data_IF_583713043454
#
_entry.id   IF_583713043454
#
_cell.length_a   1.000
_cell.length_b   1.000
_cell.length_c   1.000
_cell.angle_alpha   90.00
_cell.angle_beta   90.00
_cell.angle_gamma   90.00
#
_symmetry.space_group_name_H-M   'P 1'
#
loop_
_entity.id
_entity.type
_entity.pdbx_description
1 polymer ?
#
# COMPACT_ATOMS: atom_id res chain seq x y z
N UNK A 1 7.37 -3.83 40.39
CA UNK A 1 5.85 -4.11 39.31
C UNK A 1 4.83 -3.47 39.23
N UNK A 2 4.18 -2.84 40.10
CA UNK A 2 2.97 -2.43 39.92
C UNK A 2 2.98 -0.79 39.11
N UNK A 3 3.84 0.20 39.36
CA UNK A 3 4.09 1.33 38.25
C UNK A 3 4.60 1.17 36.95
N UNK A 4 5.39 0.04 36.69
CA UNK A 4 5.84 -0.08 35.38
C UNK A 4 4.34 -0.75 34.23
N UNK A 5 3.67 -1.34 35.13
CA UNK A 5 2.33 -1.64 34.61
C UNK A 5 1.20 -1.05 34.36
N UNK A 6 1.65 0.10 34.73
CA UNK A 6 0.79 1.57 34.86
C UNK A 6 1.15 2.13 33.70
N UNK A 7 2.38 2.90 33.76
CA UNK A 7 2.95 3.23 32.74
C UNK A 7 2.82 2.91 31.38
N UNK A 8 2.97 0.67 31.02
CA UNK A 8 2.83 0.60 29.78
C UNK A 8 1.49 0.64 29.47
N UNK A 9 0.41 0.61 30.21
CA UNK A 9 -1.38 0.91 30.08
C UNK A 9 -1.41 2.35 29.68
N UNK A 10 -1.00 3.30 30.24
CA UNK A 10 -1.19 4.61 29.82
C UNK A 10 -0.77 4.76 28.22
N UNK A 11 0.57 4.31 28.18
CA UNK A 11 1.03 4.03 27.21
C UNK A 11 0.56 3.70 25.91
N UNK A 12 -0.45 2.13 26.09
CA UNK A 12 -1.33 1.56 24.95
C UNK A 12 -2.02 2.58 24.80
N UNK A 13 -2.68 2.86 25.73
CA UNK A 13 -4.37 3.96 25.92
C UNK A 13 -4.00 5.11 25.15
N UNK A 14 -2.91 6.13 24.85
CA UNK A 14 -2.21 7.39 24.02
C UNK A 14 -2.31 6.79 22.91
N UNK A 15 -1.46 5.30 22.57
CA UNK A 15 -0.98 5.11 21.61
C UNK A 15 -2.67 4.51 20.50
N UNK A 16 -3.51 4.36 21.13
CA UNK A 16 -5.31 4.01 20.84
C UNK A 16 -5.61 4.88 20.29
N UNK A 17 -5.96 6.23 21.30
CA UNK A 17 -6.28 6.96 21.33
C UNK A 17 -6.03 8.18 19.93
N UNK A 18 -4.50 7.92 19.61
CA UNK A 18 -3.95 8.34 18.44
C UNK A 18 -4.48 7.77 17.57
N UNK A 19 -4.49 6.60 17.31
CA UNK A 19 -4.68 6.00 15.93
C UNK A 19 -6.47 6.03 16.27
N UNK A 20 -7.23 6.20 16.71
CA UNK A 20 -8.56 6.62 16.71
C UNK A 20 -8.99 8.31 16.12
N UNK A 21 -8.43 9.05 16.82
CA UNK A 21 -8.15 9.99 16.28
C UNK A 21 -7.56 10.31 15.11
N UNK A 22 -6.58 10.08 14.74
CA UNK A 22 -5.61 9.85 13.15
C UNK A 22 -6.76 9.34 12.00
N UNK A 23 -7.80 8.47 12.69
CA UNK A 23 -8.60 7.10 11.73
C UNK A 23 -9.51 8.66 11.61
N UNK A 24 -10.21 9.17 12.62
CA UNK A 24 -11.44 10.31 12.75
C UNK A 24 -11.20 11.22 11.58
N UNK A 25 -10.45 12.09 11.74
CA UNK A 25 -9.71 13.56 11.11
C UNK A 25 -9.28 12.81 9.52
N UNK A 26 -10.26 13.77 9.01
CA UNK A 26 -9.97 13.38 7.87
C UNK A 26 -8.55 14.29 7.00
N UNK A 27 -8.04 13.63 5.92
CA UNK A 27 -7.14 14.38 5.08
C UNK A 27 -7.59 14.19 3.94
N UNK A 28 -7.51 15.17 2.65
CA UNK A 28 -7.54 16.98 3.15
C UNK A 28 -9.14 17.04 4.07
N UNK A 29 -9.14 18.23 4.63
CA UNK A 29 -9.91 18.77 5.63
C UNK A 29 -11.31 18.66 4.51
N UNK A 30 -11.19 19.32 3.39
CA UNK A 30 -12.76 19.50 1.97
C UNK A 30 -12.11 18.62 1.67
N UNK A 31 -12.91 17.44 0.53
CA UNK A 31 -12.54 17.04 -0.52
C UNK A 31 -12.56 18.01 -1.60
N UNK A 32 -11.91 17.09 -2.13
CA UNK A 32 -10.57 17.57 -3.66
C UNK A 32 -12.03 17.18 -4.58
N UNK A 33 -12.67 18.13 -5.20
CA UNK A 33 -14.10 18.03 -6.04
C UNK A 33 -14.18 15.79 -6.48
N UNK A 34 -15.12 16.13 -6.15
CA UNK A 34 -15.62 14.98 -5.76
C UNK A 34 -16.56 14.88 -7.57
N UNK A 35 -15.65 14.14 -8.48
CA UNK A 35 -16.06 13.70 -9.91
C UNK A 35 -17.33 12.87 -9.47
N UNK A 36 -18.41 13.20 -9.94
CA UNK A 36 -19.79 12.91 -9.50
C UNK A 36 -19.44 10.62 -10.23
N UNK A 37 -19.72 10.41 -9.13
CA UNK A 37 -19.99 8.70 -9.33
C UNK A 37 -20.91 8.52 -10.51
N UNK A 38 -20.31 7.87 -11.52
CA UNK A 38 -21.30 7.60 -12.34
C UNK A 38 -21.12 8.10 -13.87
N UNK A 39 -19.90 8.69 -14.31
CA UNK A 39 -19.56 8.67 -16.03
C UNK A 39 -17.82 8.45 -16.12
N UNK A 40 -17.68 7.02 -16.20
CA UNK A 40 -16.33 6.39 -17.10
C UNK A 40 -15.08 6.21 -16.15
N UNK A 41 -15.44 6.11 -14.65
CA UNK A 41 -14.66 6.33 -13.96
C UNK A 41 -13.61 4.97 -14.15
N UNK A 42 -12.23 5.14 -13.54
CA UNK A 42 -11.35 3.52 -13.40
C UNK A 42 -11.38 3.21 -12.42
N UNK A 43 -11.50 1.55 -12.15
CA UNK A 43 -12.02 0.32 -11.04
C UNK A 43 -10.51 0.54 -10.52
N UNK A 44 -9.85 1.06 -9.09
CA UNK A 44 -8.66 0.22 -8.49
C UNK A 44 -9.32 -0.50 -7.41
N UNK A 45 -8.48 -1.50 -7.03
CA UNK A 45 -8.74 -2.22 -5.65
C UNK A 45 -7.78 -1.98 -4.48
N UNK A 46 -8.40 -1.52 -3.56
CA UNK A 46 -7.62 -1.78 -2.15
C UNK A 46 -7.43 -3.45 -1.67
N UNK A 47 -6.75 -4.11 -1.32
CA UNK A 47 -5.98 -5.22 -1.16
C UNK A 47 -5.71 -5.11 0.68
N UNK A 48 -6.52 -5.75 1.38
CA UNK A 48 -5.63 -5.48 2.60
C UNK A 48 -6.07 -6.84 3.07
N UNK A 49 -4.60 -7.05 3.49
CA UNK A 49 -4.25 -8.00 4.50
C UNK A 49 -3.84 -8.24 6.01
N UNK A 50 -3.39 -9.16 6.81
CA UNK A 50 -4.11 -9.40 8.04
C UNK A 50 -3.20 -8.20 8.63
N UNK A 51 -1.91 -7.17 8.27
CA UNK A 51 -1.22 -6.59 8.56
C UNK A 51 -0.54 -5.39 7.71
N UNK A 52 -0.48 -6.02 6.17
CA UNK A 52 -0.50 -4.63 4.83
C UNK A 52 -1.27 -4.40 4.56
N UNK A 53 -1.51 -3.41 3.52
CA UNK A 53 -2.28 -2.99 1.94
C UNK A 53 -1.50 -2.68 1.10
N UNK A 54 -2.36 -2.99 -0.09
CA UNK A 54 -1.35 -3.09 -1.55
C UNK A 54 -2.52 -2.15 -2.04
N UNK A 55 -2.58 -2.03 -3.67
CA UNK A 55 -3.13 -1.50 -4.46
C UNK A 55 -3.10 -2.03 -6.06
N UNK A 56 -4.43 -2.85 -6.26
CA UNK A 56 -4.39 -3.30 -7.50
C UNK A 56 -5.03 -2.04 -8.20
N UNK A 57 -4.35 -2.16 -9.82
CA UNK A 57 -4.91 -1.08 -10.50
C UNK A 57 -5.08 -2.39 -11.76
N UNK A 58 -6.07 -1.82 -12.88
CA UNK A 58 -6.63 -2.51 -13.97
C UNK A 58 -5.03 -3.06 -15.18
N UNK A 59 -5.09 -3.91 -15.53
CA UNK A 59 -3.63 -4.36 -16.35
C UNK A 59 -4.24 -4.24 -17.79
N UNK A 60 -4.32 -3.26 -18.30
CA UNK A 60 -4.72 -2.10 -19.45
C UNK A 60 -3.17 -2.35 -20.52
N UNK A 61 -3.60 -2.37 -21.85
CA UNK A 61 -2.28 -2.22 -22.49
C UNK A 61 -1.52 -0.81 -22.21
N UNK A 62 -2.07 0.46 -21.58
CA UNK A 62 -1.52 1.23 -21.08
C UNK A 62 -0.70 0.99 -20.02
N UNK A 63 -1.36 0.49 -19.27
CA UNK A 63 -0.40 0.16 -17.83
C UNK A 63 0.43 -0.55 -18.11
N UNK A 64 0.25 -1.73 -19.07
CA UNK A 64 1.89 -2.86 -19.74
C UNK A 64 2.63 -1.78 -20.38
N UNK A 65 2.68 -0.96 -20.86
CA UNK A 65 3.62 0.04 -21.71
C UNK A 65 4.24 1.33 -20.46
N UNK A 66 3.40 1.74 -19.64
CA UNK A 66 3.87 2.70 -18.50
C UNK A 66 4.93 2.26 -17.61
N UNK A 67 4.12 0.55 -16.95
CA UNK A 67 4.62 -0.59 -16.18
C UNK A 67 5.81 -1.65 -16.70
N UNK A 68 6.51 -1.27 -17.69
CA UNK A 68 6.66 -2.54 -19.20
C UNK A 68 8.26 -2.67 -18.02
N UNK A 69 8.59 -1.76 -17.52
CA UNK A 69 10.01 -1.99 -16.93
C UNK A 69 9.52 -2.94 -15.39
N UNK A 70 8.78 -3.38 -15.53
CA UNK A 70 8.69 -4.67 -14.16
C UNK A 70 8.61 -5.66 -15.04
N UNK A 71 8.28 -6.02 -16.00
CA UNK A 71 8.22 -7.11 -16.84
C UNK A 71 9.78 -7.32 -17.24
N UNK A 72 10.43 -6.51 -17.54
CA UNK A 72 11.87 -6.45 -17.79
C UNK A 72 12.57 -7.41 -16.57
N UNK A 73 12.15 -7.23 -15.34
CA UNK A 73 12.31 -7.65 -14.18
C UNK A 73 12.06 -9.23 -13.94
N UNK A 74 10.99 -9.61 -14.46
CA UNK A 74 10.39 -11.48 -14.78
C UNK A 74 8.89 -11.41 -14.12
N UNK A 75 8.13 -9.73 -13.30
CA UNK A 75 6.64 -9.95 -13.48
C UNK A 75 6.11 -10.57 -14.49
N UNK A 76 5.44 -11.73 -15.08
CA UNK A 76 4.57 -11.75 -16.30
C UNK A 76 3.61 -11.28 -16.70
N UNK A 77 3.70 -9.62 -16.93
CA UNK A 77 2.39 -8.55 -17.25
C UNK A 77 1.78 -9.29 -18.43
N UNK A 78 2.67 -9.67 -19.93
CA UNK A 78 2.14 -10.40 -21.32
C UNK A 78 1.21 -11.53 -20.50
N UNK A 79 0.88 -12.19 -19.61
CA UNK A 79 0.27 -13.52 -19.40
C UNK A 79 -1.24 -12.91 -19.43
N UNK A 80 -1.88 -14.22 -20.60
CA UNK A 80 -2.85 -13.48 -20.92
C UNK A 80 -4.27 -13.73 -19.95
N UNK A 81 -4.30 -14.31 -18.55
CA UNK A 81 -5.07 -14.01 -17.82
C UNK A 81 -4.97 -13.45 -16.38
N UNK A 82 -3.95 -12.01 -16.79
CA UNK A 82 -2.94 -11.02 -15.86
C UNK A 82 -4.55 -10.19 -16.30
N UNK A 83 -4.95 -9.84 -15.45
CA UNK A 83 -6.10 -8.88 -15.04
C UNK A 83 -5.87 -7.45 -14.49
N UNK A 84 -5.37 -7.73 -13.24
CA UNK A 84 -4.63 -6.63 -12.38
C UNK A 84 -2.89 -6.47 -11.60
N UNK A 85 -2.35 -5.40 -11.77
CA UNK A 85 -1.27 -5.22 -11.89
C UNK A 85 -1.44 -4.73 -10.02
N UNK A 86 -0.61 -5.35 -9.47
CA UNK A 86 -0.38 -5.47 -7.46
C UNK A 86 0.38 -4.39 -6.96
N UNK A 87 0.60 -3.51 -6.33
CA UNK A 87 1.74 -2.46 -5.73
C UNK A 87 1.57 -2.64 -4.44
N UNK A 88 2.48 -3.15 -3.81
CA UNK A 88 2.79 -2.86 -2.51
C UNK A 88 4.37 -2.09 -2.03
N UNK A 89 4.26 -1.52 -0.61
CA UNK A 89 5.52 -0.97 -0.45
C UNK A 89 5.62 -1.10 0.94
N UNK A 90 6.77 -0.81 1.13
CA UNK A 90 7.36 -0.97 2.84
C UNK A 90 8.89 -1.53 3.29
N UNK A 91 9.21 -1.87 4.54
CA UNK A 91 10.63 -2.21 4.76
C UNK A 91 11.07 -2.83 3.76
N UNK A 92 12.34 -3.24 3.60
CA UNK A 92 13.58 -4.30 2.98
C UNK A 92 13.10 -4.97 3.90
N UNK A 93 13.78 -4.66 5.27
CA UNK A 93 13.86 -6.20 6.01
C UNK A 93 12.73 -7.11 6.43
N UNK A 94 11.61 -6.05 6.16
CA UNK A 94 10.85 -6.68 6.84
C UNK A 94 10.04 -7.70 5.84
N UNK A 95 9.85 -7.13 4.32
CA UNK A 95 9.58 -8.04 2.84
C UNK A 95 10.28 -8.51 2.78
N UNK A 96 12.01 -8.97 2.52
CA UNK A 96 12.73 -9.95 2.38
C UNK A 96 13.27 -10.72 3.17
N UNK A 97 13.09 -10.21 4.56
CA UNK A 97 13.76 -11.32 6.04
C UNK A 97 12.65 -12.21 6.13
N UNK A 98 11.41 -11.93 6.34
CA UNK A 98 10.45 -12.23 7.16
C UNK A 98 8.95 -13.09 6.05
N UNK A 99 9.49 -14.06 4.81
CA UNK A 99 8.88 -14.32 3.92
C UNK A 99 7.34 -14.70 4.32
N UNK A 100 7.41 -15.64 5.42
CA UNK A 100 6.36 -16.77 5.78
C UNK A 100 5.70 -15.71 7.30
N UNK A 101 4.30 -14.81 7.24
CA UNK A 101 4.30 -14.63 8.48
C UNK A 101 4.34 -15.36 9.98
N UNK A 102 4.24 -16.62 9.91
CA UNK A 102 4.32 -17.32 10.92
C UNK A 102 5.75 -17.09 11.63
N UNK A 103 6.64 -16.35 10.93
CA UNK A 103 8.29 -16.45 11.14
C UNK A 103 8.46 -15.06 12.04
N UNK A 104 7.08 -14.36 12.23
CA UNK A 104 7.14 -12.76 12.97
C UNK A 104 7.47 -13.31 14.12
N UNK A 105 8.90 -13.08 14.41
CA UNK A 105 9.49 -13.36 16.00
C UNK A 105 9.82 -11.57 16.34
N UNK A 106 9.21 -11.64 17.73
CA UNK A 106 9.47 -10.35 18.54
C UNK A 106 10.99 -9.56 17.93
N UNK A 107 12.02 -10.10 16.92
CA UNK A 107 13.00 -9.49 16.69
C UNK A 107 12.35 -8.34 15.26
N UNK A 108 12.03 -9.20 14.31
CA UNK A 108 11.56 -8.24 13.04
C UNK A 108 10.81 -7.01 13.80
N UNK A 109 10.24 -7.67 14.52
CA UNK A 109 8.92 -6.50 14.73
C UNK A 109 9.41 -5.51 15.47
N UNK A 110 10.42 -5.79 16.32
CA UNK A 110 11.43 -4.32 16.69
C UNK A 110 12.28 -3.78 16.02
N UNK A 111 12.79 -4.46 14.97
CA UNK A 111 13.07 -4.10 13.91
C UNK A 111 12.43 -2.97 12.94
N UNK A 112 11.16 -3.38 12.71
CA UNK A 112 10.53 -2.76 11.78
C UNK A 112 9.73 -1.29 12.60
N UNK A 113 10.14 -1.44 13.76
CA UNK A 113 9.30 -0.13 14.99
C UNK A 113 10.58 1.01 14.54
N UNK A 114 12.47 0.28 13.96
CA UNK A 114 13.22 1.32 13.50
C UNK A 114 13.28 1.58 12.40
N UNK A 115 13.78 2.42 11.89
CA UNK A 115 14.01 3.26 10.44
C UNK A 115 14.81 2.62 9.91
N UNK A 116 13.98 1.42 8.52
CA UNK A 116 14.91 0.98 7.42
C UNK A 116 14.19 1.45 6.23
N UNK A 117 15.18 1.18 4.90
CA UNK A 117 14.90 1.36 4.10
C UNK A 117 13.46 0.54 3.70
N UNK A 118 12.88 1.31 2.62
CA UNK A 118 11.46 0.84 1.78
C UNK A 118 11.84 -0.32 0.27
N UNK A 119 10.95 -0.96 -0.19
CA UNK A 119 11.09 -1.96 -1.57
C UNK A 119 9.15 -1.69 -1.66
N UNK A 120 9.54 -1.56 -2.82
CA UNK A 120 8.48 -1.66 -3.84
C UNK A 120 7.76 -3.38 -4.07
N UNK A 121 7.05 -3.66 -3.58
CA UNK A 121 6.48 -5.49 -4.05
C UNK A 121 5.42 -5.04 -4.74
N UNK A 122 5.61 -5.61 -6.26
CA UNK A 122 4.97 -5.66 -7.64
C UNK A 122 4.61 -7.13 -8.03
N UNK A 123 3.34 -7.04 -7.75
CA UNK A 123 2.48 -8.67 -8.12
C UNK A 123 1.42 -8.45 -8.65
N UNK A 124 0.86 -9.84 -9.97
CA UNK A 124 0.37 -9.62 -10.83
C UNK A 124 -0.77 -10.56 -10.27
N UNK A 125 -2.31 -10.41 -10.85
CA UNK A 125 -3.22 -11.43 -10.82
C UNK A 125 -4.31 -11.37 -11.87
N UNK A 126 -5.00 -12.71 -12.05
CA UNK A 126 -6.09 -12.77 -12.56
C UNK A 126 -7.19 -11.85 -12.33
N UNK A 127 -8.21 -12.27 -12.55
CA UNK A 127 -10.02 -12.28 -11.71
C UNK A 127 -9.85 -11.92 -10.64
N UNK A 128 -10.36 -11.29 -10.07
CA UNK A 128 -10.34 -10.80 -8.39
C UNK A 128 -11.83 -10.96 -8.33
N UNK A 129 -12.59 -11.95 -7.56
CA UNK A 129 -13.87 -11.47 -7.72
C UNK A 129 -14.34 -10.82 -6.47
N UNK A 130 -15.67 -9.74 -6.54
CA UNK A 130 -15.93 -9.33 -5.53
C UNK A 130 -17.52 -9.71 -5.16
N UNK A 131 -17.81 -9.43 -3.86
CA UNK A 131 -17.33 -8.46 -2.87
C UNK A 131 -16.71 -9.89 -2.24
N UNK A 132 -14.97 -9.24 -1.49
CA UNK A 132 -14.60 -9.88 -0.72
C UNK A 132 -14.43 -8.96 0.78
N UNK A 133 -14.22 -9.53 1.76
CA UNK A 133 -13.95 -8.88 2.92
C UNK A 133 -12.51 -8.32 3.05
N UNK A 134 -11.85 -8.70 2.29
CA UNK A 134 -10.42 -8.40 1.96
C UNK A 134 -9.69 -7.07 0.94
N UNK A 135 -11.01 -7.12 0.33
CA UNK A 135 -10.88 -5.90 -1.22
C UNK A 135 -12.11 -5.09 -1.13
N UNK A 136 -11.96 -3.86 -1.50
CA UNK A 136 -12.89 -2.28 -1.40
C UNK A 136 -12.23 -2.24 -2.87
N UNK A 137 -13.40 -2.21 -3.46
CA UNK A 137 -12.71 -0.95 -4.71
C UNK A 137 -13.14 0.56 -4.98
N UNK A 138 -12.68 1.21 -5.60
CA UNK A 138 -13.07 2.54 -5.86
C UNK A 138 -13.23 2.83 -6.73
N UNK A 139 -13.89 3.48 -7.45
CA UNK A 139 -13.90 4.19 -8.74
C UNK A 139 -12.93 6.01 -8.94
N UNK A 140 -12.22 5.50 -9.78
CA UNK A 140 -11.27 7.23 -9.71
C UNK A 140 -11.75 7.56 -11.01
N UNK A 141 -12.20 9.24 -11.31
CA UNK A 141 -11.75 9.82 -12.26
C UNK A 141 -10.31 9.75 -13.25
N UNK A 142 -10.64 10.01 -14.38
CA UNK A 142 -8.80 10.06 -15.04
C UNK A 142 -8.09 10.67 -14.86
N UNK A 143 -8.09 12.01 -14.05
CA UNK A 143 -7.22 12.61 -13.57
C UNK A 143 -6.97 12.34 -11.58
N UNK A 144 -8.02 12.08 -11.20
CA UNK A 144 -7.24 10.91 -9.94
C UNK A 144 -6.76 9.84 -10.21
N UNK A 145 -6.67 9.12 -11.57
CA UNK A 145 -6.68 7.86 -11.76
C UNK A 145 -4.52 8.14 -12.02
N UNK A 146 -4.73 9.15 -12.80
CA UNK A 146 -3.35 9.36 -13.83
C UNK A 146 -2.13 9.96 -12.34
N UNK A 147 -3.17 10.81 -11.32
CA UNK A 147 -2.05 11.09 -10.08
C UNK A 147 -1.38 9.72 -9.58
N UNK A 148 -2.93 9.08 -9.19
CA UNK A 148 -2.17 7.60 -8.36
C UNK A 148 -0.72 6.71 -9.22
N UNK A 149 -1.25 6.71 -10.61
CA UNK A 149 0.01 5.94 -11.41
C UNK A 149 1.13 6.66 -11.23
N UNK A 150 1.09 8.54 -11.35
CA UNK A 150 2.10 9.13 -11.09
C UNK A 150 3.05 8.62 -9.71
N UNK A 151 2.38 8.88 -8.66
CA UNK A 151 2.70 8.47 -6.76
C UNK A 151 3.33 7.22 -7.33
N UNK A 152 2.89 6.29 -7.70
CA UNK A 152 3.02 4.76 -7.85
C UNK A 152 4.49 4.92 -8.43
N UNK A 153 4.38 5.25 -9.84
CA UNK A 153 6.09 5.52 -10.88
C UNK A 153 6.70 5.98 -9.51
N UNK A 154 6.79 7.35 -8.97
CA UNK A 154 7.73 7.94 -8.39
C UNK A 154 8.34 7.06 -7.42
N UNK A 155 7.20 6.15 -6.19
CA UNK A 155 7.82 5.62 -5.57
C UNK A 155 8.74 4.26 -5.89
N UNK A 156 8.98 3.95 -7.03
CA UNK A 156 10.29 3.62 -7.08
C UNK A 156 11.39 4.39 -7.01
N UNK A 157 12.44 3.36 -6.73
CA UNK A 157 14.25 4.42 -6.89
C UNK A 157 14.66 3.68 -8.29
N UNK A 158 15.37 4.75 -9.12
CA UNK A 158 15.95 5.03 -10.00
C UNK A 158 17.50 5.33 -10.19
N UNK A 159 18.50 4.37 -10.91
CA UNK A 159 19.84 4.31 -11.02
C UNK A 159 19.99 4.46 -12.20
N UNK A 160 20.60 5.38 -12.66
CA UNK A 160 21.18 6.21 -14.12
C UNK A 160 19.43 6.24 -15.01
N UNK A 161 18.79 6.21 -14.40
CA UNK A 161 17.12 6.63 -15.05
C UNK A 161 16.35 4.84 -15.53
N UNK A 162 17.43 4.17 -14.73
CA UNK A 162 16.31 2.67 -14.73
C UNK A 162 15.79 2.41 -13.07
N UNK A 163 14.80 1.44 -13.31
CA UNK A 163 14.51 1.46 -11.77
C UNK A 163 15.22 0.22 -11.33
N UNK A 164 15.40 0.30 -10.37
CA UNK A 164 16.35 -0.71 -9.60
C UNK A 164 15.77 -2.31 -9.15
N UNK A 165 15.85 -3.52 -9.81
CA UNK A 165 15.44 -4.38 -9.20
C UNK A 165 16.30 -5.17 -8.08
N UNK A 166 15.36 -5.78 -7.10
CA UNK A 166 16.28 -6.54 -6.40
C UNK A 166 16.07 -8.00 -6.28
N UNK A 167 16.99 -8.64 -6.91
CA UNK A 167 17.35 -10.31 -7.69
C UNK A 167 17.25 -10.82 -6.54
N UNK A 168 16.89 -12.17 -6.72
CA UNK A 168 17.18 -13.32 -6.08
C UNK A 168 15.24 -13.40 -4.79
N UNK A 169 14.41 -12.26 -4.55
CA UNK A 169 13.46 -11.98 -3.90
C UNK A 169 11.99 -12.34 -4.97
N UNK A 170 11.47 -13.27 -4.02
CA UNK A 170 9.69 -13.11 -4.52
C UNK A 170 8.71 -13.98 -3.88
N UNK A 171 8.18 -13.94 -3.44
CA UNK A 171 7.07 -14.08 -2.56
C UNK A 171 6.20 -15.48 -3.40
N UNK A 172 5.89 -15.55 -4.43
CA UNK A 172 6.06 -16.20 -5.83
C UNK A 172 6.46 -16.43 -6.85
N UNK A 173 6.04 -17.20 -8.09
CA UNK A 173 6.50 -16.97 -9.42
C UNK A 173 6.55 -15.71 -10.37
N UNK A 174 5.07 -14.98 -9.99
CA UNK A 174 5.28 -13.59 -10.38
C UNK A 174 5.15 -12.33 -10.25
N UNK A 175 5.85 -12.59 -8.86
CA UNK A 175 6.01 -11.00 -8.41
C UNK A 175 7.71 -10.88 -7.87
N UNK A 176 7.71 -9.69 -8.10
CA UNK A 176 9.14 -9.11 -7.62
C UNK A 176 9.32 -8.07 -6.41
N UNK A 177 10.15 -7.67 -6.29
CA UNK A 177 10.67 -6.37 -5.06
C UNK A 177 11.61 -5.88 -6.27
N UNK A 178 11.11 -4.72 -6.00
CA UNK A 178 12.31 -3.45 -6.20
C UNK A 178 12.54 -2.25 -5.56
N UNK A 179 13.81 -1.45 -5.52
CA UNK A 179 14.26 -0.33 -4.72
C UNK A 179 12.75 0.63 -4.36
N UNK A 180 12.88 1.47 -3.48
CA UNK A 180 11.73 2.30 -3.42
C UNK A 180 12.38 3.60 -2.60
N UNK A 181 11.63 4.51 -3.05
CA UNK A 181 12.06 6.23 -2.19
C UNK A 181 11.28 5.68 -0.98
N UNK A 182 12.09 6.43 0.04
CA UNK A 182 11.67 7.13 1.65
C UNK A 182 12.52 5.84 2.59
N UNK A 183 11.80 6.17 4.18
CA UNK A 183 12.32 5.77 4.97
C UNK A 183 11.25 4.52 5.28
N UNK A 184 11.26 3.78 5.80
CA UNK A 184 10.28 2.77 6.41
C UNK A 184 10.24 2.62 8.07
N UNK A 185 8.77 2.54 8.16
CA UNK A 185 8.93 2.37 9.67
C UNK A 185 7.47 1.92 10.33
N UNK A 186 7.28 0.86 11.29
CA UNK A 186 6.12 0.23 11.20
C UNK A 186 5.02 1.41 11.39
N UNK A 187 5.06 2.22 11.81
CA UNK A 187 3.94 3.85 12.10
C UNK A 187 3.87 4.21 10.99
N UNK A 188 5.21 4.21 9.89
CA UNK A 188 4.97 4.84 8.46
C UNK A 188 5.48 3.94 7.56
N UNK A 189 4.28 2.81 7.32
CA UNK A 189 4.59 1.63 6.63
C UNK A 189 3.60 1.92 5.63
N UNK A 190 3.69 0.59 4.88
CA UNK A 190 2.57 0.14 3.65
C UNK A 190 0.86 1.14 3.56
N UNK A 191 0.13 0.39 4.97
CA UNK A 191 -0.88 1.20 5.16
C UNK A 191 -1.03 2.73 5.04
N UNK A 192 0.39 3.78 5.70
CA UNK A 192 0.50 4.81 5.32
C UNK A 192 1.09 5.20 4.52
N UNK A 193 1.71 4.43 3.44
CA UNK A 193 1.98 4.83 1.55
C UNK A 193 0.72 4.59 0.81
N UNK A 194 0.04 3.32 1.49
CA UNK A 194 -1.18 3.29 0.60
C UNK A 194 -2.07 4.28 0.92
N UNK A 195 -2.56 4.70 2.15
CA UNK A 195 -3.47 6.43 2.69
C UNK A 195 -2.99 7.44 1.60
N UNK A 196 -1.55 7.32 1.69
CA UNK A 196 -1.19 8.56 0.64
C UNK A 196 -1.47 8.30 -0.90
N UNK A 197 -1.01 7.37 -0.85
CA UNK A 197 -1.60 7.01 -2.61
C UNK A 197 -2.98 7.56 -2.88
N UNK A 198 -4.07 6.82 -2.66
CA UNK A 198 -5.35 6.72 -2.23
C UNK A 198 -6.04 8.45 -2.13
N UNK A 199 -4.97 9.17 -0.94
CA UNK A 199 -5.02 10.82 -1.41
C UNK A 199 -4.70 11.39 -2.31
N UNK A 200 -3.58 11.31 -3.46
CA UNK A 200 -3.32 11.55 -4.39
C UNK A 200 -4.37 11.36 -5.04
N UNK A 201 -4.93 10.01 -5.25
CA UNK A 201 -6.02 9.69 -6.32
C UNK A 201 -7.23 10.42 -6.01
N UNK A 202 -7.17 11.36 -5.13
CA UNK A 202 -8.52 11.88 -5.08
C UNK A 202 -9.30 12.03 -3.83
N UNK A 203 -9.17 10.43 -2.73
CA UNK A 203 -9.88 10.28 -2.16
C UNK A 203 -9.47 10.59 -0.77
N UNK A 204 -10.13 10.68 0.19
CA UNK A 204 -9.88 10.86 1.51
C UNK A 204 -9.90 10.11 2.47
N UNK A 205 -8.98 9.94 3.03
CA UNK A 205 -8.14 8.90 4.43
C UNK A 205 -8.26 10.02 5.79
N UNK A 206 -8.09 9.20 6.45
CA UNK A 206 -7.58 9.71 8.33
C UNK A 206 -6.05 10.22 7.96
N UNK A 207 -5.66 11.20 8.89
CA UNK A 207 -4.41 11.93 9.54
C UNK A 207 -3.63 11.11 9.36
N UNK A 208 -4.05 9.61 10.47
CA UNK A 208 -3.08 8.33 10.61
C UNK A 208 -3.32 6.86 10.14
N UNK A 209 -3.16 6.20 9.40
CA UNK A 209 -3.61 4.72 9.57
C UNK A 209 -2.34 3.79 9.73
N UNK A 210 -2.10 3.54 10.28
CA UNK A 210 -0.07 2.76 10.69
C UNK A 210 -1.05 1.09 10.20
N UNK A 211 -2.32 0.71 10.53
CA UNK A 211 -2.78 -1.02 10.13
C UNK A 211 -4.33 -0.96 9.40
N UNK A 212 -4.36 -2.09 8.80
CA UNK A 212 -5.45 -2.34 7.92
C UNK A 212 -6.97 -1.92 8.39
N UNK A 213 -7.18 -2.09 9.85
CA UNK A 213 -8.29 -2.19 10.08
C UNK A 213 -9.06 -0.31 10.43
N UNK A 214 -7.52 0.39 10.38
CA UNK A 214 -7.64 1.86 10.56
C UNK A 214 -8.01 2.20 9.61
N UNK A 215 -7.28 2.36 8.22
CA UNK A 215 -7.42 2.65 6.71
C UNK A 215 -8.79 2.00 6.56
N UNK A 216 -9.15 0.85 6.49
CA UNK A 216 -10.36 0.57 5.92
C UNK A 216 -11.63 1.03 6.98
N UNK A 217 -11.38 1.25 8.13
CA UNK A 217 -12.38 2.15 8.86
C UNK A 217 -12.19 3.90 8.40
N UNK A 218 -11.23 4.45 7.75
CA UNK A 218 -11.42 5.50 7.16
C UNK A 218 -12.06 5.91 6.21
N UNK A 219 -11.76 4.86 4.88
CA UNK A 219 -11.95 4.93 3.40
C UNK A 219 -13.53 4.71 3.35
N UNK A 220 -14.23 4.02 4.84
CA UNK A 220 -15.72 4.22 4.59
C UNK A 220 -16.46 5.40 5.20
N UNK A 221 -15.62 6.18 6.37
CA UNK A 221 -15.93 7.09 6.92
C UNK A 221 -15.81 8.33 5.71
N UNK A 222 -15.22 8.88 5.26
CA UNK A 222 -14.76 9.36 4.38
C UNK A 222 -15.35 9.70 2.59
N UNK A 223 -15.38 8.50 2.45
CA UNK A 223 -16.14 8.40 0.92
C UNK A 223 -17.24 7.23 0.70
#
# INVERSE_FOLDING_TARGET
>A
MKRGLKWAFFGLLAAILAIVAGTLLPRPLLPVSASAAGAGGTRILLLSGPIHTDIAIPLTDEIRARFGFVEAAGVPLAHPQAEWLIFGWGGRSFYLETPTWSELKPGPVFKALTVDRSVMHVDIAGRIVEPQAAVTGFELDEAGYDRLLGFIAESFTREAGAVVSIEGFSYNGNDRFFEAGGSFNALFGCNTWTARALREAGLRTGLWNPVPPSLGLSLRLHN
#
